data_IF_805559975034
#
_entry.id   IF_805559975034
#
_cell.length_a   1.000
_cell.length_b   1.000
_cell.length_c   1.000
_cell.angle_alpha   90.00
_cell.angle_beta   90.00
_cell.angle_gamma   90.00
#
_symmetry.space_group_name_H-M   'P 1'
#
loop_
_entity.id
_entity.type
_entity.pdbx_description
1 polymer ?
#
# COMPACT_ATOMS: atom_id res chain seq x y z
N UNK A 1 3.46 3.54 24.98
CA UNK A 1 4.02 2.06 24.38
C UNK A 1 4.26 3.34 22.79
N UNK A 2 5.48 3.19 22.62
CA UNK A 2 6.28 3.85 21.37
C UNK A 2 6.01 2.87 20.80
N UNK A 3 4.98 2.95 19.76
CA UNK A 3 4.65 2.19 18.42
C UNK A 3 5.37 2.57 17.54
N UNK A 4 6.51 3.37 17.17
CA UNK A 4 7.60 4.12 16.31
C UNK A 4 8.50 3.18 16.29
N UNK A 5 9.14 2.82 17.99
CA UNK A 5 10.07 2.24 18.38
C UNK A 5 9.77 0.54 18.06
N UNK A 6 8.83 0.14 17.91
CA UNK A 6 8.90 -1.29 17.93
C UNK A 6 8.55 -1.48 16.26
N UNK A 7 7.92 -0.77 15.41
CA UNK A 7 8.28 -1.07 14.16
C UNK A 7 9.97 -0.67 13.72
N UNK A 8 10.55 0.04 14.47
CA UNK A 8 11.75 0.22 14.32
C UNK A 8 12.95 -1.02 14.45
N UNK A 9 12.08 -1.91 15.88
CA UNK A 9 12.58 -3.04 15.91
C UNK A 9 12.14 -4.30 15.27
N UNK A 10 10.75 -4.56 14.52
CA UNK A 10 11.11 -5.20 13.55
C UNK A 10 11.65 -4.88 12.45
N UNK A 11 12.24 -3.34 11.51
CA UNK A 11 13.08 -3.29 10.80
C UNK A 11 13.74 -3.87 10.94
N UNK A 12 14.50 -3.68 12.20
CA UNK A 12 15.83 -4.31 12.45
C UNK A 12 16.16 -6.04 12.43
N UNK A 13 14.82 -6.44 13.32
CA UNK A 13 14.71 -7.73 12.54
C UNK A 13 14.94 -8.30 11.31
N UNK A 14 13.85 -7.69 10.59
CA UNK A 14 14.23 -7.73 9.06
C UNK A 14 15.14 -7.58 8.42
N UNK A 15 16.52 -6.72 8.83
CA UNK A 15 17.83 -6.63 8.15
C UNK A 15 18.50 -7.59 8.62
N UNK A 16 18.53 -8.06 10.04
CA UNK A 16 19.12 -9.25 10.20
C UNK A 16 19.15 -10.23 10.15
N UNK A 17 18.09 -10.47 9.47
CA UNK A 17 17.27 -12.19 9.13
C UNK A 17 17.54 -11.94 7.32
N UNK A 18 17.88 -10.63 6.63
CA UNK A 18 17.64 -10.53 5.13
C UNK A 18 18.29 -11.73 4.21
N UNK A 19 19.69 -12.55 4.90
CA UNK A 19 19.96 -14.02 4.12
C UNK A 19 19.31 -15.41 4.22
N UNK A 20 17.89 -14.84 5.05
CA UNK A 20 17.10 -16.20 5.47
C UNK A 20 15.92 -16.06 5.06
N UNK A 21 14.66 -17.23 5.47
CA UNK A 21 13.75 -16.85 5.39
C UNK A 21 12.85 -16.14 6.40
N UNK A 22 12.23 -14.91 5.93
CA UNK A 22 11.39 -13.90 6.83
C UNK A 22 10.82 -14.29 7.77
N UNK A 23 10.32 -14.07 9.03
CA UNK A 23 9.10 -14.95 9.41
C UNK A 23 8.43 -13.51 9.58
N UNK A 24 7.47 -13.14 8.82
CA UNK A 24 6.44 -12.53 9.05
C UNK A 24 5.36 -12.20 10.20
N UNK A 25 5.20 -12.99 10.42
CA UNK A 25 4.48 -13.62 12.16
C UNK A 25 4.79 -12.63 13.07
N UNK A 26 6.63 -13.02 13.55
CA UNK A 26 7.37 -12.62 14.47
C UNK A 26 7.98 -10.85 13.89
N UNK A 27 8.09 -10.36 12.67
CA UNK A 27 7.89 -8.85 12.37
C UNK A 27 6.57 -8.26 13.47
N UNK A 28 5.78 -8.55 12.33
CA UNK A 28 4.44 -8.43 13.43
C UNK A 28 3.87 -8.40 14.63
N UNK A 29 4.33 -9.44 15.41
CA UNK A 29 4.39 -9.65 16.84
C UNK A 29 5.34 -8.65 17.57
N UNK A 30 6.74 -8.01 17.03
CA UNK A 30 7.99 -7.57 17.10
C UNK A 30 6.86 -5.89 17.30
N UNK A 31 6.20 -5.53 16.28
CA UNK A 31 5.59 -4.48 15.57
C UNK A 31 4.14 -4.39 17.11
N UNK A 32 4.23 -4.88 17.21
CA UNK A 32 2.54 -5.17 18.31
C UNK A 32 1.38 -4.71 17.67
N UNK A 33 1.26 -5.58 16.24
CA UNK A 33 0.54 -5.47 14.96
C UNK A 33 -0.05 -6.68 14.23
N UNK A 34 -1.31 -6.89 13.37
CA UNK A 34 -1.17 -7.86 12.81
C UNK A 34 -0.35 -7.59 11.36
N UNK A 35 -0.10 -9.02 10.64
CA UNK A 35 0.23 -8.72 9.57
C UNK A 35 0.51 -7.82 8.08
N UNK A 36 -1.01 -7.73 7.73
CA UNK A 36 -1.49 -6.83 7.26
C UNK A 36 -1.56 -5.74 7.64
N UNK A 37 -1.69 -4.78 8.79
CA UNK A 37 -1.63 -3.64 9.19
C UNK A 37 0.32 -3.09 9.00
N UNK A 38 1.12 -4.30 9.32
CA UNK A 38 2.38 -3.96 8.97
C UNK A 38 3.01 -3.30 7.68
N UNK A 39 2.52 -4.48 6.70
CA UNK A 39 2.87 -4.60 5.36
C UNK A 39 2.14 -3.64 4.40
N UNK A 40 0.96 -2.88 4.96
CA UNK A 40 0.20 -1.61 4.68
C UNK A 40 1.03 -0.72 4.70
N UNK A 41 1.22 -0.87 6.30
CA UNK A 41 1.74 0.83 7.05
C UNK A 41 3.11 0.88 6.34
N UNK A 42 4.28 -0.26 6.40
CA UNK A 42 5.20 -0.19 6.04
C UNK A 42 5.23 0.05 4.29
N UNK A 43 4.43 -0.24 3.66
CA UNK A 43 4.01 0.03 1.94
C UNK A 43 4.15 1.76 1.92
N UNK A 44 2.65 1.69 2.44
CA UNK A 44 2.31 2.91 2.03
C UNK A 44 3.18 4.18 2.68
N UNK A 45 4.10 4.08 3.97
CA UNK A 45 4.67 5.67 3.78
C UNK A 45 6.60 5.19 3.49
N UNK A 46 6.83 3.91 2.98
CA UNK A 46 8.10 3.50 2.14
C UNK A 46 7.69 3.91 0.55
N UNK A 47 6.66 3.74 0.27
CA UNK A 47 6.60 4.22 -1.52
C UNK A 47 6.64 2.73 -2.25
N UNK A 48 7.50 1.68 -1.42
CA UNK A 48 7.38 -0.15 -2.16
C UNK A 48 6.99 -0.76 -1.14
N UNK A 49 6.82 -1.52 -2.19
CA UNK A 49 6.35 -3.27 -0.91
C UNK A 49 7.31 -3.44 -0.13
N UNK A 50 6.96 -4.26 0.77
CA UNK A 50 8.28 -5.04 1.95
C UNK A 50 8.83 -5.58 1.18
N UNK A 51 8.51 -6.58 0.32
CA UNK A 51 9.27 -7.50 0.05
C UNK A 51 10.41 -6.76 -0.96
N UNK A 52 9.99 -5.74 -1.91
CA UNK A 52 10.69 -5.25 -2.66
C UNK A 52 11.35 -4.61 -2.24
N UNK A 53 11.33 -3.92 -0.79
CA UNK A 53 12.58 -3.03 0.18
C UNK A 53 13.41 -4.59 0.71
N UNK A 54 13.32 -5.68 0.89
CA UNK A 54 14.18 -6.84 1.13
C UNK A 54 14.69 -7.14 -0.12
N UNK A 55 14.19 -6.98 -0.96
CA UNK A 55 15.18 -7.47 -2.57
C UNK A 55 16.01 -6.48 -2.55
N UNK A 56 15.86 -4.80 -2.27
CA UNK A 56 16.45 -4.07 -2.77
C UNK A 56 17.20 -3.94 -2.02
N UNK A 57 17.70 -4.23 -0.74
CA UNK A 57 18.61 -4.61 0.46
C UNK A 57 19.65 -5.61 0.21
N UNK A 58 19.19 -6.87 0.17
CA UNK A 58 19.61 -8.20 -0.73
C UNK A 58 21.02 -7.84 -1.82
N UNK A 59 19.98 -6.98 -2.92
CA UNK A 59 20.69 -6.78 -4.30
C UNK A 59 21.91 -5.64 -3.59
N UNK A 60 22.00 -4.40 -3.20
CA UNK A 60 22.22 -3.44 -2.22
C UNK A 60 23.67 -4.39 -1.81
N UNK A 61 23.97 -5.35 -1.06
CA UNK A 61 24.71 -6.02 0.15
C UNK A 61 24.97 -7.04 -1.10
N UNK A 62 24.56 -7.64 -1.81
CA UNK A 62 25.40 -8.31 -3.59
C UNK A 62 26.29 -7.73 -3.87
N UNK A 63 26.15 -6.49 -3.99
CA UNK A 63 27.00 -5.26 -4.70
C UNK A 63 27.95 -5.46 -4.18
N UNK A 64 28.09 -5.10 -3.30
CA UNK A 64 29.44 -4.66 -1.84
C UNK A 64 29.89 -6.37 -1.58
N UNK A 65 29.07 -7.29 -2.10
CA UNK A 65 30.17 -8.70 -1.49
C UNK A 65 31.32 -8.84 -3.09
N UNK A 66 30.22 -8.48 -3.99
CA UNK A 66 30.50 -8.68 -5.42
C UNK A 66 31.71 -7.61 -6.08
N UNK A 67 32.19 -6.54 -5.44
CA UNK A 67 33.30 -5.31 -5.82
C UNK A 67 34.25 -5.89 -5.27
N UNK A 68 35.50 -6.14 -5.92
CA UNK A 68 36.70 -6.28 -5.92
C UNK A 68 36.80 -8.02 -5.09
N UNK A 69 35.96 -8.95 -5.05
CA UNK A 69 35.96 -10.18 -4.59
C UNK A 69 35.99 -10.95 -5.83
N UNK A 70 36.57 -12.27 -5.29
CA UNK A 70 36.84 -13.30 -5.92
C UNK A 70 35.90 -14.37 -6.00
N UNK A 71 34.70 -13.87 -5.11
CA UNK A 71 33.90 -14.91 -5.01
C UNK A 71 32.95 -15.53 -6.66
N UNK A 72 31.89 -16.14 -6.24
CA UNK A 72 31.55 -17.14 -7.89
C UNK A 72 30.13 -16.06 -7.57
N UNK A 73 29.69 -15.35 -8.97
CA UNK A 73 28.17 -15.54 -8.85
C UNK A 73 27.33 -16.05 -8.07
N UNK A 74 26.89 -17.16 -8.68
CA UNK A 74 26.47 -18.61 -8.03
C UNK A 74 26.09 -18.50 -6.46
N UNK A 75 27.49 -18.07 -6.15
CA UNK A 75 27.90 -18.69 -4.52
C UNK A 75 26.87 -16.89 -3.93
N UNK A 76 27.03 -15.75 -4.79
CA UNK A 76 26.37 -14.80 -4.18
C UNK A 76 24.60 -14.46 -4.23
N UNK A 77 24.51 -15.25 -5.43
CA UNK A 77 23.29 -15.90 -5.47
C UNK A 77 22.40 -16.47 -4.29
N UNK A 78 23.04 -17.62 -4.24
CA UNK A 78 22.36 -18.48 -3.52
C UNK A 78 22.43 -17.46 -1.90
N UNK A 79 23.58 -17.19 -1.25
CA UNK A 79 23.92 -16.22 0.18
C UNK A 79 22.61 -15.17 -0.16
N UNK A 80 22.20 -14.31 -0.78
CA UNK A 80 21.28 -13.80 -0.96
C UNK A 80 19.43 -14.09 -1.74
N UNK A 81 18.96 -15.33 -1.29
CA UNK A 81 17.80 -16.21 -1.23
C UNK A 81 17.27 -16.20 -3.08
N UNK A 82 18.89 -16.31 -3.67
CA UNK A 82 18.00 -16.70 -5.50
C UNK A 82 18.72 -18.10 -5.43
N UNK A 83 17.70 -18.75 -6.44
CA UNK A 83 17.91 -20.15 -6.29
C UNK A 83 18.71 -20.43 -7.91
N UNK A 84 18.86 -19.21 -8.42
CA UNK A 84 19.89 -19.85 -9.49
C UNK A 84 21.01 -17.91 -9.92
N UNK A 85 21.63 -17.98 -10.27
CA UNK A 85 22.57 -17.61 -11.23
C UNK A 85 22.04 -16.58 -11.97
N UNK A 86 20.94 -16.89 -13.18
CA UNK A 86 20.48 -16.23 -13.94
C UNK A 86 18.99 -15.55 -13.17
N UNK A 87 18.39 -15.96 -12.77
CA UNK A 87 17.72 -15.37 -11.45
C UNK A 87 18.12 -13.86 -11.32
N UNK A 88 19.43 -14.00 -10.32
CA UNK A 88 20.05 -13.16 -9.64
C UNK A 88 20.68 -11.91 -10.52
N UNK A 89 20.96 -12.67 -12.05
CA UNK A 89 21.42 -11.92 -12.96
C UNK A 89 20.75 -10.65 -13.19
N UNK A 90 19.33 -10.69 -13.71
CA UNK A 90 18.28 -10.66 -13.93
C UNK A 90 17.98 -9.48 -12.93
N UNK A 91 17.30 -9.35 -11.80
CA UNK A 91 17.12 -8.90 -10.99
C UNK A 91 18.38 -7.36 -10.93
N UNK A 92 19.65 -8.27 -10.38
CA UNK A 92 20.82 -7.39 -10.06
C UNK A 92 21.09 -6.27 -11.56
N UNK A 93 20.69 -6.97 -12.71
CA UNK A 93 21.30 -6.16 -13.91
C UNK A 93 19.84 -5.21 -13.61
N UNK A 94 18.63 -5.18 -13.53
CA UNK A 94 17.36 -4.38 -13.29
C UNK A 94 17.91 -3.20 -11.94
N UNK A 95 18.25 -3.47 -10.75
CA UNK A 95 18.30 -2.75 -10.11
C UNK A 95 19.26 -1.82 -10.60
N UNK A 96 20.82 -2.35 -11.11
CA UNK A 96 22.39 -1.52 -10.58
C UNK A 96 22.60 -1.04 -11.96
N UNK A 97 22.19 -1.43 -13.52
CA UNK A 97 21.80 -1.71 -14.51
C UNK A 97 23.07 -2.10 -15.45
N UNK A 98 23.81 -3.13 -14.44
CA UNK A 98 25.06 -3.85 -15.28
C UNK A 98 25.19 -5.57 -14.53
N UNK A 99 26.01 -6.14 -15.24
CA UNK A 99 25.41 -7.82 -14.46
C UNK A 99 26.34 -7.78 -13.70
N UNK A 100 26.58 -9.41 -12.68
CA UNK A 100 27.12 -9.06 -11.52
C UNK A 100 29.21 -9.34 -11.52
N UNK A 101 29.00 -9.67 -12.95
CA UNK A 101 30.68 -9.66 -13.43
C UNK A 101 31.06 -8.40 -13.56
N UNK A 102 30.47 -7.66 -14.36
CA UNK A 102 30.66 -6.19 -14.93
C UNK A 102 30.52 -5.46 -13.04
N UNK A 103 29.98 -5.55 -12.23
CA UNK A 103 30.13 -5.00 -11.28
C UNK A 103 31.78 -5.21 -10.38
N UNK A 104 31.92 -6.39 -10.52
CA UNK A 104 32.87 -6.73 -9.81
C UNK A 104 34.50 -5.90 -10.21
N UNK A 105 34.53 -5.48 -11.64
CA UNK A 105 35.72 -4.95 -12.02
C UNK A 105 35.62 -3.35 -11.33
N UNK A 106 34.68 -2.51 -10.26
CA UNK A 106 34.66 -2.01 -9.49
C UNK A 106 35.03 -0.62 -10.54
N UNK A 107 34.26 -0.58 -11.92
CA UNK A 107 34.30 0.53 -13.14
C UNK A 107 32.65 1.22 -13.12
N UNK A 108 31.99 0.28 -12.74
CA UNK A 108 30.72 1.12 -13.01
C UNK A 108 29.76 1.54 -11.10
N UNK A 109 28.85 2.49 -11.62
CA UNK A 109 28.21 2.83 -10.66
C UNK A 109 26.76 1.58 -10.17
N UNK A 110 27.08 1.24 -8.68
CA UNK A 110 26.13 0.61 -8.34
C UNK A 110 25.15 1.34 -7.51
N UNK A 111 24.08 1.21 -7.56
CA UNK A 111 22.45 1.95 -6.61
C UNK A 111 22.84 1.12 -5.52
N UNK A 112 23.17 1.60 -4.11
CA UNK A 112 23.14 1.99 -2.69
C UNK A 112 21.36 1.92 -2.54
N UNK A 113 20.49 0.94 -1.32
CA UNK A 113 19.30 1.25 -0.86
C UNK A 113 19.73 1.05 0.56
N UNK A 114 19.59 1.92 1.02
CA UNK A 114 20.01 3.02 2.27
C UNK A 114 18.76 1.55 3.55
N UNK A 115 19.18 1.33 4.30
CA UNK A 115 18.50 0.40 5.21
C UNK A 115 17.35 1.73 5.83
N UNK A 116 16.15 1.37 6.05
CA UNK A 116 14.66 2.53 6.41
C UNK A 116 14.56 2.09 7.86
N UNK A 117 14.64 3.68 8.00
CA UNK A 117 13.83 3.57 9.47
C UNK A 117 12.82 4.69 9.78
N UNK A 118 11.73 4.08 10.55
CA UNK A 118 10.14 5.02 10.85
C UNK A 118 11.00 6.18 12.38
N UNK A 119 10.99 7.58 11.51
CA UNK A 119 10.78 8.49 12.58
C UNK A 119 9.93 9.35 11.99
N UNK A 120 9.65 9.71 13.78
CA UNK A 120 8.44 11.01 13.62
C UNK A 120 9.27 11.99 13.44
N UNK A 121 8.82 12.84 12.00
CA UNK A 121 8.67 13.87 11.98
C UNK A 121 7.40 14.98 12.53
N UNK A 122 7.77 15.90 13.35
CA UNK A 122 6.88 16.34 13.74
C UNK A 122 6.57 17.77 12.74
N UNK A 123 5.66 17.30 11.98
CA UNK A 123 5.19 18.10 10.77
C UNK A 123 3.82 18.95 11.45
N UNK A 124 2.73 20.56 11.21
CA UNK A 124 2.30 20.51 11.47
C UNK A 124 0.94 20.46 11.90
N UNK A 125 0.37 21.58 13.41
CA UNK A 125 -0.45 21.35 14.60
C UNK A 125 -1.98 21.45 13.49
N UNK A 126 -2.06 20.68 12.58
CA UNK A 126 -3.46 21.23 11.88
C UNK A 126 -4.05 19.72 12.44
N UNK A 127 -5.27 19.39 12.69
CA UNK A 127 -6.11 18.63 12.83
C UNK A 127 -6.43 18.14 11.88
N UNK A 128 -7.01 16.65 12.39
CA UNK A 128 -7.54 15.82 11.31
C UNK A 128 -8.43 15.55 12.03
N UNK A 129 -10.08 15.60 11.15
CA UNK A 129 -11.65 15.73 11.18
C UNK A 129 -11.39 14.25 10.43
N UNK A 130 -11.81 13.17 11.69
CA UNK A 130 -12.54 11.81 12.06
C UNK A 130 -12.93 11.39 12.65
N UNK A 131 -14.23 10.17 12.18
CA UNK A 131 -15.30 9.64 12.82
C UNK A 131 -14.59 7.97 12.26
N UNK A 132 -15.51 7.66 13.80
CA UNK A 132 -15.51 5.52 13.69
C UNK A 132 -17.09 5.51 13.38
N UNK A 133 -17.51 4.95 12.21
CA UNK A 133 -18.78 4.67 12.55
C UNK A 133 -18.83 2.62 12.27
N UNK A 134 -19.73 2.13 12.46
CA UNK A 134 -20.27 0.46 12.41
C UNK A 134 -20.98 0.86 11.41
N UNK A 135 -20.79 -0.85 10.64
CA UNK A 135 -21.45 -0.93 9.23
C UNK A 135 -21.87 -2.51 9.62
N UNK A 136 -23.10 -2.53 8.93
CA UNK A 136 -23.44 -3.79 8.92
C UNK A 136 -22.72 -4.52 7.20
N UNK A 137 -23.06 -5.67 6.96
CA UNK A 137 -22.22 -6.45 5.68
C UNK A 137 -23.11 -5.72 4.62
N UNK A 138 -22.42 -5.58 3.58
CA UNK A 138 -22.78 -5.06 2.14
C UNK A 138 -22.17 -5.45 1.08
N UNK A 139 -22.67 -4.64 -0.40
CA UNK A 139 -21.64 -4.96 -1.42
C UNK A 139 -21.34 -3.61 -2.52
N UNK A 140 -20.34 -4.11 -2.85
CA UNK A 140 -19.33 -2.96 -3.63
C UNK A 140 -19.78 -3.02 -5.13
N UNK A 141 -20.64 -2.89 -5.74
CA UNK A 141 -21.18 -3.10 -7.02
C UNK A 141 -20.97 -1.95 -8.26
N UNK A 142 -19.93 -2.24 -9.01
CA UNK A 142 -19.51 -1.69 -10.10
C UNK A 142 -18.81 -1.74 -11.21
N UNK A 143 -17.75 -1.43 -11.73
CA UNK A 143 -16.40 -1.71 -12.59
C UNK A 143 -15.68 -2.25 -11.35
N UNK A 144 -14.74 -3.21 -12.46
CA UNK A 144 -13.63 -3.65 -11.37
C UNK A 144 -12.81 -3.44 -12.68
N UNK A 145 -11.16 -3.37 -12.26
CA UNK A 145 -10.07 -3.97 -12.58
C UNK A 145 -9.07 -4.28 -12.11
N UNK A 146 -8.12 -4.77 -12.26
CA UNK A 146 -6.85 -4.55 -11.27
C UNK A 146 -5.92 -4.30 -12.06
N UNK A 147 -5.31 -3.52 -11.36
CA UNK A 147 -4.66 -2.08 -11.77
C UNK A 147 -3.21 -2.18 -10.93
N UNK A 148 -2.19 -1.62 -11.34
CA UNK A 148 -0.77 -1.53 -10.43
C UNK A 148 -1.37 -0.49 -9.61
N UNK A 149 0.02 -0.79 -8.45
CA UNK A 149 -0.35 0.14 -7.24
C UNK A 149 0.70 1.85 -7.64
N UNK A 150 0.39 2.76 -7.72
CA UNK A 150 0.74 4.11 -8.11
C UNK A 150 0.92 4.35 -6.35
N UNK A 151 2.15 5.06 -5.88
CA UNK A 151 2.15 5.35 -4.57
C UNK A 151 2.00 7.11 -5.05
N UNK A 152 2.37 7.85 -5.74
CA UNK A 152 2.65 9.15 -6.31
C UNK A 152 1.53 9.40 -7.33
N UNK A 153 1.18 10.39 -7.09
CA UNK A 153 0.04 11.12 -8.62
C UNK A 153 -0.67 10.36 -8.51
N UNK A 154 -1.56 10.36 -10.02
CA UNK A 154 -2.86 10.21 -10.59
C UNK A 154 -2.73 8.40 -10.79
N UNK A 155 -3.37 7.70 -10.32
CA UNK A 155 -3.47 6.55 -11.38
C UNK A 155 -4.06 6.20 -12.82
N UNK A 156 -3.28 6.16 -13.95
CA UNK A 156 -3.78 6.27 -14.91
C UNK A 156 -4.58 5.55 -15.54
N UNK A 157 -4.87 3.93 -15.06
CA UNK A 157 -5.71 3.01 -15.17
C UNK A 157 -7.08 3.01 -14.73
N UNK A 158 -7.37 3.79 -13.32
CA UNK A 158 -8.26 4.22 -12.81
C UNK A 158 -8.75 5.48 -13.43
N UNK A 159 -7.83 6.61 -13.72
CA UNK A 159 -8.23 7.33 -14.77
C UNK A 159 -9.10 7.42 -15.65
N UNK A 160 -8.63 6.45 -16.60
CA UNK A 160 -8.80 5.57 -17.74
C UNK A 160 -10.38 4.89 -17.47
N UNK A 161 -10.37 4.40 -15.87
CA UNK A 161 -11.76 3.45 -15.67
C UNK A 161 -12.98 4.37 -15.08
N UNK A 162 -12.68 5.72 -15.06
CA UNK A 162 -13.56 6.66 -15.15
C UNK A 162 -13.65 7.49 -15.79
N UNK A 163 -12.89 7.30 -16.86
CA UNK A 163 -13.69 7.92 -18.50
C UNK A 163 -14.35 6.70 -19.26
N UNK A 164 -14.28 5.74 -19.05
CA UNK A 164 -14.88 5.20 -19.21
C UNK A 164 -16.63 4.77 -19.06
N UNK A 165 -17.29 5.17 -17.71
CA UNK A 165 -18.20 5.40 -17.34
C UNK A 165 -18.94 6.63 -17.85
N UNK A 166 -20.26 5.69 -18.68
CA UNK A 166 -21.06 6.79 -19.49
C UNK A 166 -22.68 6.73 -18.74
N UNK A 167 -23.13 8.05 -19.27
CA UNK A 167 -24.48 8.49 -18.25
C UNK A 167 -25.40 7.66 -17.79
N UNK A 168 -25.92 6.47 -18.46
CA UNK A 168 -26.96 5.63 -18.54
C UNK A 168 -25.78 4.87 -17.12
N UNK A 169 -24.96 4.02 -17.27
CA UNK A 169 -24.12 3.13 -16.48
C UNK A 169 -23.93 3.84 -14.99
N UNK A 170 -23.79 5.41 -14.82
CA UNK A 170 -23.98 6.06 -14.21
C UNK A 170 -25.11 5.99 -13.28
N UNK A 171 -25.94 6.34 -14.07
CA UNK A 171 -27.49 6.60 -13.26
C UNK A 171 -28.17 5.00 -13.06
N UNK A 172 -28.15 4.12 -13.90
CA UNK A 172 -27.80 2.47 -13.49
C UNK A 172 -27.44 2.16 -12.05
N UNK A 173 -25.86 3.17 -11.48
CA UNK A 173 -24.99 2.82 -10.28
C UNK A 173 -25.91 3.92 -9.30
N UNK A 174 -25.82 4.86 -9.55
CA UNK A 174 -26.99 5.55 -8.56
C UNK A 174 -28.59 5.19 -8.22
N UNK A 175 -28.23 4.22 -8.83
CA UNK A 175 -30.28 3.83 -8.46
C UNK A 175 -29.82 2.52 -7.55
N UNK A 176 -28.68 2.13 -7.48
CA UNK A 176 -28.26 1.03 -6.92
C UNK A 176 -27.80 1.46 -5.19
N UNK A 177 -27.38 2.50 -5.09
CA UNK A 177 -27.11 3.50 -4.00
C UNK A 177 -27.68 3.66 -2.98
N UNK A 178 -27.72 2.33 -1.72
CA UNK A 178 -28.21 2.54 -0.60
C UNK A 178 -27.49 2.63 1.03
N UNK A 179 -26.35 2.21 0.71
CA UNK A 179 -25.70 2.32 1.78
C UNK A 179 -24.55 3.73 1.86
N UNK A 180 -24.51 4.55 2.88
CA UNK A 180 -23.32 5.15 3.05
C UNK A 180 -21.69 4.82 2.51
N UNK A 181 -20.92 5.41 2.02
CA UNK A 181 -21.53 6.45 1.66
C UNK A 181 -22.18 6.81 0.23
N UNK A 182 -23.09 7.33 0.12
CA UNK A 182 -24.12 7.23 -1.29
C UNK A 182 -23.30 7.90 -2.18
N UNK A 183 -23.84 7.12 -3.17
CA UNK A 183 -23.39 7.48 -4.48
C UNK A 183 -22.02 6.84 -5.02
N UNK A 184 -21.28 7.39 -6.03
CA UNK A 184 -20.28 6.58 -6.65
C UNK A 184 -19.19 6.81 -6.00
N UNK A 185 -18.31 5.88 -5.57
CA UNK A 185 -17.34 5.67 -4.39
C UNK A 185 -16.07 5.28 -5.70
N UNK A 186 -14.78 5.24 -5.60
CA UNK A 186 -13.82 4.38 -5.79
C UNK A 186 -13.24 3.32 -4.62
N UNK A 187 -12.88 1.83 -4.43
CA UNK A 187 -12.76 1.44 -4.05
C UNK A 187 -11.41 -0.04 -3.71
N UNK A 188 -10.18 0.63 -3.39
CA UNK A 188 -9.32 -0.34 -3.47
C UNK A 188 -9.27 -1.66 -2.49
N UNK A 189 -8.83 -2.65 -2.73
CA UNK A 189 -9.22 -3.98 -2.16
C UNK A 189 -8.13 -5.20 -2.69
N UNK A 190 -7.74 -6.40 -1.60
CA UNK A 190 -6.52 -7.32 -2.47
C UNK A 190 -5.45 -6.60 -3.45
N UNK A 191 -4.94 -5.93 -2.06
CA UNK A 191 -3.19 -5.30 -2.19
C UNK A 191 -2.48 -6.68 -2.29
N UNK A 192 -1.64 -6.72 -3.64
CA UNK A 192 -0.64 -7.97 -4.07
C UNK A 192 0.68 -7.35 -3.61
N UNK A 193 1.70 -7.96 -3.33
CA UNK A 193 3.19 -7.09 -3.44
C UNK A 193 3.48 -8.49 -4.46
N UNK A 194 3.92 -8.10 -5.58
CA UNK A 194 3.81 -8.71 -7.00
C UNK A 194 5.46 -9.24 -6.62
N UNK A 195 6.24 -10.67 -5.75
CA UNK A 195 7.10 -11.25 -5.79
C UNK A 195 8.38 -11.00 -6.87
N UNK A 196 7.89 -10.66 -7.97
CA UNK A 196 8.87 -10.62 -9.21
C UNK A 196 8.67 -9.35 -9.88
N UNK A 197 8.11 -8.53 -10.33
CA UNK A 197 7.75 -7.67 -11.42
C UNK A 197 7.95 -5.92 -10.74
N UNK A 198 8.14 -6.01 -9.71
CA UNK A 198 8.54 -4.69 -8.76
C UNK A 198 7.45 -3.91 -8.56
N UNK A 199 6.11 -4.10 -9.04
CA UNK A 199 5.01 -3.62 -8.65
C UNK A 199 4.18 -4.63 -8.00
N UNK A 200 3.47 -3.90 -7.40
CA UNK A 200 2.11 -4.44 -6.53
C UNK A 200 1.16 -3.96 -7.13
N UNK A 201 -0.09 -4.98 -7.04
CA UNK A 201 -1.15 -4.63 -7.76
C UNK A 201 -2.77 -4.53 -6.83
N UNK A 202 -4.05 -4.24 -6.79
CA UNK A 202 -5.00 -3.82 -6.33
C UNK A 202 -5.99 -4.23 -7.16
N UNK A 203 -7.05 -4.73 -6.72
CA UNK A 203 -8.39 -4.76 -7.60
C UNK A 203 -9.08 -2.95 -6.93
N UNK A 204 -9.57 -2.83 -8.53
CA UNK A 204 -9.98 -1.65 -8.03
C UNK A 204 -11.38 -1.58 -8.36
N UNK A 205 -12.49 -0.84 -7.67
CA UNK A 205 -14.17 -1.31 -8.21
C UNK A 205 -14.16 0.43 -8.20
N UNK A 206 -14.73 0.57 -9.30
CA UNK A 206 -16.18 2.29 -9.35
C UNK A 206 -17.17 1.99 -9.51
N UNK A 207 -17.99 2.03 -8.42
CA UNK A 207 -19.23 1.69 -8.42
C UNK A 207 -20.11 2.55 -6.93
N UNK A 208 -20.89 1.52 -6.02
CA UNK A 208 -21.70 1.83 -5.36
C UNK A 208 -21.40 0.82 -3.91
N UNK A 209 -21.61 1.38 -2.76
CA UNK A 209 -22.47 0.69 -1.82
C UNK A 209 -23.85 0.20 -1.89
N UNK A 210 -24.12 -0.75 -1.83
CA UNK A 210 -25.59 -1.41 -1.76
C UNK A 210 -26.06 -2.94 -1.22
N UNK A 211 -27.32 -3.18 -0.75
CA UNK A 211 -27.55 -4.21 -0.01
C UNK A 211 -28.48 -5.23 -1.59
N UNK A 212 -28.39 -4.19 -2.38
CA UNK A 212 -29.36 -5.10 -3.59
C UNK A 212 -28.84 -6.09 -4.40
N UNK A 213 -29.71 -6.95 -5.38
CA UNK A 213 -28.96 -7.53 -5.80
C UNK A 213 -28.24 -7.10 -7.25
N UNK A 214 -26.88 -7.58 -7.54
CA UNK A 214 -25.87 -6.98 -8.82
C UNK A 214 -26.92 -7.43 -9.54
N UNK A 215 -26.40 -6.32 -10.30
CA UNK A 215 -27.66 -6.51 -12.22
C UNK A 215 -26.21 -7.04 -13.00
N UNK A 216 -26.57 -7.96 -14.14
CA UNK A 216 -25.82 -8.75 -14.60
C UNK A 216 -25.14 -7.28 -15.47
N UNK A 217 -23.73 -7.57 -16.30
CA UNK A 217 -22.55 -7.06 -16.63
C UNK A 217 -22.14 -6.09 -15.69
N UNK A 218 -22.01 -6.67 -14.19
CA UNK A 218 -21.16 -5.77 -13.50
C UNK A 218 -20.83 -6.31 -12.23
N UNK A 219 -19.30 -6.14 -11.71
CA UNK A 219 -18.78 -6.63 -10.80
C UNK A 219 -19.36 -6.51 -9.35
N UNK A 220 -19.17 -7.37 -8.41
CA UNK A 220 -19.64 -7.55 -6.61
C UNK A 220 -18.07 -7.97 -5.62
N UNK A 221 -18.41 -6.81 -4.63
CA UNK A 221 -17.31 -7.49 -4.28
C UNK A 221 -18.01 -7.20 -2.98
N UNK A 222 -18.40 -8.80 -1.70
CA UNK A 222 -18.32 -8.90 -1.02
C UNK A 222 -18.16 -7.63 0.55
N UNK A 223 -18.36 -7.34 1.36
CA UNK A 223 -17.92 -6.60 2.37
C UNK A 223 -18.72 -6.65 3.87
N UNK A 224 -17.95 -7.15 4.49
CA UNK A 224 -18.17 -7.95 6.11
C UNK A 224 -18.66 -6.44 6.59
N UNK A 225 -19.38 -7.26 7.82
CA UNK A 225 -19.59 -5.77 8.85
C UNK A 225 -18.26 -5.54 9.72
N UNK A 226 -18.10 -4.11 9.74
CA UNK A 226 -16.86 -3.70 10.21
C UNK A 226 -16.66 -2.67 10.91
N UNK A 227 -15.97 -2.03 11.72
CA UNK A 227 -15.88 -0.62 11.72
C UNK A 227 -14.99 0.18 10.73
N UNK A 228 -15.17 1.33 10.89
CA UNK A 228 -14.15 2.29 9.75
C UNK A 228 -14.23 3.81 10.25
N UNK A 229 -12.84 4.03 10.28
CA UNK A 229 -12.59 4.98 10.20
C UNK A 229 -12.70 6.14 9.00
N UNK A 230 -13.33 7.08 9.54
CA UNK A 230 -13.90 7.99 8.18
C UNK A 230 -13.25 9.24 8.54
N UNK A 231 -12.12 9.86 7.38
CA UNK A 231 -11.29 11.02 7.39
C UNK A 231 -12.15 11.73 6.78
N UNK A 232 -12.09 13.11 6.57
CA UNK A 232 -12.48 14.27 6.11
C UNK A 232 -11.66 14.92 5.48
N UNK A 233 -11.55 15.26 3.94
CA UNK A 233 -10.33 15.91 3.45
C UNK A 233 -10.95 16.71 2.42
N UNK A 234 -10.88 18.22 3.11
CA UNK A 234 -11.66 19.56 2.31
C UNK A 234 -10.76 20.33 1.92
N UNK A 235 -10.29 20.90 0.21
CA UNK A 235 -9.33 21.79 -0.18
C UNK A 235 -8.91 20.80 -1.56
N UNK A 236 -7.71 21.75 -2.24
CA UNK A 236 -7.47 21.56 -3.88
C UNK A 236 -7.26 20.16 -3.91
N UNK A 237 -7.82 19.39 -4.78
CA UNK A 237 -7.44 18.40 -5.49
C UNK A 237 -6.35 17.75 -6.35
N UNK A 238 -5.51 17.16 -6.35
CA UNK A 238 -5.61 15.87 -5.55
C UNK A 238 -4.78 15.55 -4.58
N UNK A 239 -3.35 17.19 -4.38
CA UNK A 239 -2.83 17.79 -3.38
C UNK A 239 -3.32 17.66 -1.86
N UNK A 240 -4.34 17.92 -1.33
CA UNK A 240 -5.05 17.68 0.10
C UNK A 240 -5.37 16.11 0.28
N UNK A 241 -5.87 15.95 -0.39
CA UNK A 241 -6.24 13.74 -0.89
C UNK A 241 -5.08 13.37 -0.38
N UNK A 242 -3.79 13.81 -0.55
CA UNK A 242 -2.88 12.19 -0.86
C UNK A 242 -2.05 12.86 0.49
N UNK A 243 -2.10 14.22 0.87
CA UNK A 243 -1.68 14.54 2.27
C UNK A 243 -2.51 14.06 3.32
N UNK A 244 -3.62 13.99 3.47
CA UNK A 244 -4.50 13.35 4.38
C UNK A 244 -4.20 11.72 4.26
N UNK A 245 -4.16 11.48 3.24
CA UNK A 245 -3.38 9.98 2.91
C UNK A 245 -2.55 9.64 3.66
N UNK A 246 -1.40 10.58 3.49
CA UNK A 246 -0.40 10.74 3.89
C UNK A 246 -0.20 10.83 5.76
N UNK A 247 -0.73 11.43 6.38
CA UNK A 247 -1.01 11.55 7.50
C UNK A 247 -1.51 10.74 8.39
N UNK A 248 -2.98 9.95 7.92
CA UNK A 248 -3.64 8.61 8.15
C UNK A 248 -2.37 7.90 8.38
N UNK A 249 -1.88 7.48 8.00
CA UNK A 249 -0.60 6.36 7.93
C UNK A 249 0.34 6.92 8.78
N UNK A 250 1.02 7.85 8.39
CA UNK A 250 2.41 8.47 9.24
C UNK A 250 2.00 9.05 11.06
N UNK A 251 0.70 9.65 10.98
CA UNK A 251 0.17 10.17 12.38
C UNK A 251 -0.79 9.65 12.99
N UNK A 252 -1.58 9.22 12.22
CA UNK A 252 -3.13 8.91 13.02
C UNK A 252 -2.85 7.37 13.44
N UNK A 253 -2.65 6.51 12.22
CA UNK A 253 -2.94 5.15 12.53
C UNK A 253 -1.49 4.52 14.00
N UNK A 254 -0.30 5.38 13.88
CA UNK A 254 0.47 5.08 15.02
C UNK A 254 0.21 5.47 16.34
N UNK A 255 -0.78 6.55 16.62
CA UNK A 255 -1.18 6.97 17.60
C UNK A 255 -2.38 6.58 18.14
N UNK A 256 -2.85 6.26 17.17
CA UNK A 256 -4.05 5.84 17.37
C UNK A 256 -4.22 4.38 18.50
N UNK A 257 -5.41 4.09 18.54
CA UNK A 257 -5.55 2.48 19.43
C UNK A 257 -6.30 1.49 18.05
N UNK A 258 -5.88 1.83 16.68
CA UNK A 258 -6.38 1.35 15.66
C UNK A 258 -5.49 0.47 14.99
N UNK A 259 -6.09 -0.81 13.94
CA UNK A 259 -5.22 -1.36 13.29
C UNK A 259 -6.24 -1.78 11.88
N UNK A 260 -5.81 -1.39 10.61
CA UNK A 260 -6.45 -1.40 9.27
C UNK A 260 -6.73 -3.12 9.71
N UNK A 261 -7.37 -3.46 8.60
CA UNK A 261 -8.19 -4.46 8.74
C UNK A 261 -8.34 -4.80 7.19
N UNK A 262 -8.08 -5.94 6.48
CA UNK A 262 -8.28 -6.77 5.41
C UNK A 262 -9.67 -6.29 5.00
N UNK A 263 -9.67 -5.70 3.99
CA UNK A 263 -11.14 -5.17 2.88
C UNK A 263 -10.71 -3.65 2.03
N UNK A 264 -11.64 -3.55 1.78
CA UNK A 264 -11.53 -2.09 0.92
C UNK A 264 -11.26 -0.79 1.59
N UNK A 265 -10.34 0.28 0.89
CA UNK A 265 -10.29 1.44 1.03
C UNK A 265 -11.13 2.26 0.21
N UNK A 266 -11.89 2.96 0.53
CA UNK A 266 -13.26 3.59 0.04
C UNK A 266 -12.37 5.08 -0.20
N UNK A 267 -12.84 5.66 -0.86
CA UNK A 267 -12.79 7.29 -1.76
C UNK A 267 -14.03 7.19 -1.74
N UNK A 268 -15.18 8.54 -1.20
CA UNK A 268 -15.99 9.21 -1.51
C UNK A 268 -15.56 10.14 -1.63
N UNK A 269 -16.58 10.92 -3.23
CA UNK A 269 -16.23 12.35 -3.53
C UNK A 269 -17.45 13.29 -3.48
N UNK A 270 -17.12 14.46 -3.28
CA UNK A 270 -18.59 15.14 -3.13
C UNK A 270 -19.23 15.51 -4.88
N UNK A 271 -18.48 15.65 -5.22
CA UNK A 271 -18.54 16.21 -6.68
C UNK A 271 -17.60 15.88 -7.78
N UNK A 272 -17.77 16.16 -9.05
CA UNK A 272 -17.50 15.60 -9.96
C UNK A 272 -16.31 16.57 -10.36
N UNK A 273 -16.58 18.25 -9.99
CA UNK A 273 -15.83 19.03 -10.67
C UNK A 273 -14.95 19.24 -9.18
N UNK A 274 -13.59 18.58 -9.72
CA UNK A 274 -12.55 18.64 -8.83
C UNK A 274 -11.42 19.73 -8.90
N UNK A 275 -12.11 20.87 -9.25
CA UNK A 275 -11.15 22.15 -9.43
C UNK A 275 -11.77 23.08 -8.47
N UNK A 276 -12.93 22.78 -7.51
CA UNK A 276 -13.34 23.60 -6.56
C UNK A 276 -12.10 23.69 -5.36
N UNK A 277 -12.42 25.00 -4.80
CA UNK A 277 -11.26 24.91 -3.46
C UNK A 277 -11.05 23.85 -2.46
N UNK A 278 -12.71 24.55 -2.34
CA UNK A 278 -13.53 23.27 -0.63
C UNK A 278 -13.69 21.91 -1.15
N UNK A 279 -13.35 21.24 -2.34
CA UNK A 279 -13.65 20.03 -2.69
C UNK A 279 -13.32 18.98 -1.36
N UNK A 280 -14.83 18.32 -1.31
CA UNK A 280 -15.05 18.15 -0.24
C UNK A 280 -14.96 15.93 -0.12
N UNK A 281 -14.20 15.59 0.24
CA UNK A 281 -13.66 14.31 -0.26
C UNK A 281 -13.63 13.42 1.25
N UNK A 282 -14.32 11.88 1.35
CA UNK A 282 -13.77 11.23 2.74
C UNK A 282 -13.10 9.77 2.10
N UNK A 283 -12.67 9.75 3.30
CA UNK A 283 -11.61 8.09 3.33
C UNK A 283 -12.34 7.61 4.27
N UNK A 284 -12.29 6.40 3.80
CA UNK A 284 -13.40 4.82 4.58
C UNK A 284 -11.99 4.36 4.53
N UNK A 285 -11.67 3.82 5.68
CA UNK A 285 -10.67 2.98 5.86
C UNK A 285 -11.28 1.83 7.28
N UNK A 286 -11.17 0.31 6.51
CA UNK A 286 -11.93 -0.17 7.46
C UNK A 286 -11.10 -1.04 8.75
N UNK A 287 -11.36 -0.55 9.86
CA UNK A 287 -10.24 -0.11 11.37
C UNK A 287 -10.88 -1.90 11.94
N UNK A 288 -9.98 -2.17 13.19
CA UNK A 288 -10.38 -2.57 14.29
C UNK A 288 -9.49 -2.42 15.71
N UNK A 289 -10.35 -2.02 16.57
CA UNK A 289 -9.45 -1.53 17.96
C UNK A 289 -9.17 -2.76 18.66
N UNK A 290 -7.41 -2.10 18.55
CA UNK A 290 -6.48 -2.92 19.40
C UNK A 290 -6.41 -2.59 20.39
N UNK A 291 -6.95 -3.42 21.74
CA UNK A 291 -6.70 -3.31 23.29
C UNK A 291 -5.64 -3.27 23.42
N UNK A 292 -4.46 -2.28 23.92
CA UNK A 292 -3.19 -1.52 24.37
C UNK A 292 -3.12 -2.98 25.53
N UNK A 293 -2.17 -3.95 25.08
CA UNK A 293 -2.29 -4.50 26.31
C UNK A 293 -1.45 -3.97 27.31
N UNK A 294 -1.71 -3.81 28.17
CA UNK A 294 -1.38 -3.27 29.37
C UNK A 294 -0.86 -4.30 30.67
#
# INVERSE_FOLDING_TARGET
>A
MNTLKKMNEALYYLEQNLLEDIDYKKVARIAYCSEYHFQRMFSFLAGVSLSEYIRRRRLTLAGFDLIGSKLRVIDVAMKYGYGSADSFTRAFQNMHGVTPSEARKNQHLLKAYPQMTFQLTIEGGNEMNYRIVEKEAFQIVGLKKRVPIVFNGVNPEIAAMWQSLNMEMITKLKELSNIEPKGLISASVNFSEGRMEEKGELDHYIGVATTNICPDGLEKLEVAASKWAVFEAVGPFPETLQNIWGRIYSEWFPSSSYEIVEGPEILWNESKDTTLPDYKSEIWIPVTRVESHI
#
